data_IF_770652597905
#
_entry.id   IF_770652597905
#
_cell.length_a   1.000
_cell.length_b   1.000
_cell.length_c   1.000
_cell.angle_alpha   90.00
_cell.angle_beta   90.00
_cell.angle_gamma   90.00
#
_symmetry.space_group_name_H-M   'P 1'
#
loop_
_entity.id
_entity.type
_entity.pdbx_description
1 polymer ?
#
# COMPACT_ATOMS: atom_id res chain seq x y z
N UNK A 1 -20.68 5.31 -25.15
CA UNK A 1 -20.04 5.22 -23.74
C UNK A 1 -18.83 4.39 -23.79
N UNK A 2 -18.37 4.23 -24.91
CA UNK A 2 -17.08 4.07 -24.99
C UNK A 2 -15.75 5.33 -24.26
N UNK A 3 -15.93 5.95 -24.15
CA UNK A 3 -15.48 7.31 -23.65
C UNK A 3 -15.10 6.98 -22.08
N UNK A 4 -16.13 6.66 -21.38
CA UNK A 4 -16.43 6.41 -19.93
C UNK A 4 -15.08 5.58 -19.38
N UNK A 5 -15.25 4.31 -19.88
CA UNK A 5 -13.69 2.71 -19.92
C UNK A 5 -13.21 3.34 -19.88
N UNK A 6 -12.81 4.21 -21.07
CA UNK A 6 -11.32 4.98 -21.11
C UNK A 6 -10.46 5.49 -20.30
N UNK A 7 -11.07 6.60 -19.33
CA UNK A 7 -10.85 7.69 -18.60
C UNK A 7 -10.36 6.68 -17.15
N UNK A 8 -10.97 5.63 -16.85
CA UNK A 8 -11.01 5.18 -15.20
C UNK A 8 -10.02 3.95 -15.81
N UNK A 9 -9.61 3.24 -16.76
CA UNK A 9 -8.65 2.40 -17.05
C UNK A 9 -7.10 3.67 -16.83
N UNK A 10 -6.85 4.91 -17.44
CA UNK A 10 -6.23 5.31 -17.24
C UNK A 10 -5.87 6.08 -15.88
N UNK A 11 -6.59 5.92 -15.00
CA UNK A 11 -6.59 6.14 -13.20
C UNK A 11 -5.75 5.10 -12.77
N UNK A 12 -5.13 3.88 -13.62
CA UNK A 12 -4.32 2.99 -12.97
C UNK A 12 -3.20 2.82 -13.42
N UNK A 13 -2.61 3.52 -15.01
CA UNK A 13 -1.12 3.24 -15.49
C UNK A 13 -0.60 4.40 -15.19
N UNK A 14 0.44 4.85 -14.66
CA UNK A 14 1.38 5.38 -15.12
C UNK A 14 1.11 5.89 -16.56
N UNK A 15 1.19 7.25 -16.71
CA UNK A 15 2.01 7.74 -18.15
C UNK A 15 3.41 7.81 -18.29
N UNK A 16 3.14 7.68 -20.33
CA UNK A 16 4.60 7.20 -20.82
C UNK A 16 5.71 8.50 -20.34
N UNK A 17 4.95 9.52 -20.48
CA UNK A 17 6.05 10.68 -19.64
C UNK A 17 6.54 11.10 -18.60
N UNK A 18 5.35 10.34 -17.29
CA UNK A 18 5.97 10.46 -16.16
C UNK A 18 6.80 9.16 -15.90
N UNK A 19 6.91 7.92 -16.55
CA UNK A 19 7.69 7.37 -16.92
C UNK A 19 8.76 7.58 -17.45
N UNK A 20 9.00 8.83 -18.45
CA UNK A 20 10.64 8.40 -18.82
C UNK A 20 11.19 9.80 -17.74
N UNK A 21 10.16 10.80 -16.79
CA UNK A 21 11.07 11.59 -16.07
C UNK A 21 11.78 10.68 -14.88
N UNK A 22 10.80 9.96 -14.11
CA UNK A 22 11.43 8.82 -13.50
C UNK A 22 12.75 8.75 -14.05
N UNK A 23 12.99 7.88 -14.97
CA UNK A 23 13.99 7.06 -15.59
C UNK A 23 15.19 7.97 -15.79
N UNK A 24 14.63 9.58 -16.48
CA UNK A 24 15.44 10.41 -16.24
C UNK A 24 16.48 10.90 -15.10
N UNK A 25 15.61 11.07 -13.89
CA UNK A 25 15.67 10.76 -12.48
C UNK A 25 16.61 9.86 -12.52
N UNK A 26 16.83 8.72 -12.48
CA UNK A 26 17.11 7.09 -12.44
C UNK A 26 18.69 7.59 -12.55
N UNK A 27 18.69 7.86 -14.02
CA UNK A 27 20.18 8.06 -14.65
C UNK A 27 20.93 9.54 -14.85
N UNK A 28 20.76 10.47 -13.76
CA UNK A 28 21.07 11.12 -13.18
C UNK A 28 21.33 11.16 -11.27
N UNK A 29 21.83 9.47 -11.16
CA UNK A 29 21.80 9.08 -9.77
C UNK A 29 20.90 9.16 -8.87
N UNK A 30 19.25 9.56 -9.06
CA UNK A 30 18.30 9.65 -7.77
C UNK A 30 18.06 8.30 -7.75
N UNK A 31 17.72 7.79 -6.39
CA UNK A 31 17.00 6.13 -6.36
C UNK A 31 15.28 6.71 -5.94
N UNK A 32 15.15 5.89 -7.08
CA UNK A 32 13.60 6.23 -7.27
C UNK A 32 12.76 4.63 -7.11
N UNK A 33 12.20 4.44 -6.32
CA UNK A 33 11.14 3.21 -5.55
C UNK A 33 9.76 3.82 -5.54
N UNK A 34 8.83 2.76 -5.77
CA UNK A 34 7.61 2.73 -5.39
C UNK A 34 7.10 2.10 -3.57
N UNK A 35 6.55 3.10 -3.11
CA UNK A 35 5.76 2.61 -1.52
C UNK A 35 4.43 2.67 -1.79
N UNK A 36 3.84 1.55 -1.09
CA UNK A 36 2.48 1.15 -1.48
C UNK A 36 1.97 0.33 -0.73
N UNK A 37 0.58 0.18 -0.02
CA UNK A 37 -0.25 -0.72 0.50
C UNK A 37 -0.19 -2.02 -0.20
N UNK A 38 0.02 -2.24 -1.47
CA UNK A 38 -0.34 -3.49 -1.93
C UNK A 38 1.34 -4.65 -1.36
N UNK A 39 0.94 -6.09 -2.06
CA UNK A 39 1.95 -6.79 -2.12
C UNK A 39 2.76 -6.59 -3.13
N UNK A 40 4.14 -7.10 -3.54
CA UNK A 40 5.21 -6.86 -4.26
C UNK A 40 4.21 -7.34 -6.13
N UNK A 41 3.53 -8.64 -5.92
CA UNK A 41 2.71 -9.13 -6.76
C UNK A 41 1.60 -8.30 -7.36
N UNK A 42 1.22 -7.10 -6.55
CA UNK A 42 0.14 -6.25 -6.70
C UNK A 42 0.55 -5.02 -7.13
N UNK A 43 1.96 -4.72 -7.82
CA UNK A 43 2.59 -3.53 -8.24
C UNK A 43 2.57 -3.52 -9.72
N UNK A 44 1.75 -2.57 -10.39
CA UNK A 44 1.88 -2.26 -12.06
C UNK A 44 2.88 -3.02 -12.40
N UNK A 45 2.09 -4.01 -13.23
CA UNK A 45 3.48 -4.03 -14.32
C UNK A 45 3.87 -2.68 -14.91
N UNK A 46 3.58 -1.74 -15.65
CA UNK A 46 4.33 -0.37 -15.90
C UNK A 46 5.17 0.09 -15.09
N UNK A 47 4.64 -0.13 -13.89
CA UNK A 47 5.73 0.50 -12.88
C UNK A 47 6.91 -0.29 -12.43
N UNK A 48 6.12 -1.70 -12.21
CA UNK A 48 7.55 -2.19 -12.33
C UNK A 48 8.55 -2.16 -13.19
N UNK A 49 8.34 -2.18 -14.75
CA UNK A 49 8.78 -1.42 -15.62
C UNK A 49 9.40 -0.52 -16.06
N UNK A 50 9.72 0.41 -15.10
CA UNK A 50 10.78 1.70 -14.73
C UNK A 50 11.99 0.96 -15.06
N UNK A 51 12.67 1.47 -16.08
CA UNK A 51 14.28 1.08 -16.33
C UNK A 51 14.98 1.68 -15.11
N UNK A 52 15.63 0.77 -13.77
CA UNK A 52 16.76 1.21 -13.20
C UNK A 52 15.70 1.45 -11.95
N UNK A 53 14.64 1.31 -11.71
CA UNK A 53 13.81 0.97 -10.19
C UNK A 53 14.41 -0.10 -9.78
N UNK A 54 15.30 0.12 -8.14
CA UNK A 54 15.60 -0.66 -7.52
C UNK A 54 14.95 -1.20 -6.52
N UNK A 55 13.84 -0.38 -5.86
CA UNK A 55 13.64 -0.78 -4.62
C UNK A 55 11.91 -0.60 -4.23
N UNK A 56 11.12 -1.51 -3.81
CA UNK A 56 9.85 -1.24 -3.63
C UNK A 56 9.32 -1.73 -2.41
N UNK A 57 8.89 -0.29 -1.28
CA UNK A 57 8.03 -0.46 -0.22
C UNK A 57 6.65 -0.94 -0.24
N UNK A 58 6.74 -2.11 0.20
CA UNK A 58 5.25 -2.78 -0.29
C UNK A 58 4.64 -3.08 1.56
N UNK A 59 3.34 -3.23 1.68
CA UNK A 59 2.08 -3.74 2.22
C UNK A 59 2.75 -2.80 3.76
N UNK A 60 2.61 -1.16 3.24
CA UNK A 60 2.84 -0.20 4.25
C UNK A 60 4.16 0.09 4.86
N UNK A 61 5.25 -0.45 4.07
CA UNK A 61 6.35 -0.36 4.87
C UNK A 61 6.93 -1.69 5.68
N UNK A 62 6.02 -2.24 5.65
CA UNK A 62 6.51 -3.99 6.36
C UNK A 62 7.10 -4.68 5.54
N UNK A 63 7.31 -4.35 4.19
CA UNK A 63 8.31 -5.02 3.53
C UNK A 63 9.23 -4.27 2.56
N UNK A 64 10.17 -4.31 2.61
CA UNK A 64 11.30 -3.61 1.51
C UNK A 64 11.67 -4.42 0.88
N UNK A 65 11.67 -4.63 -0.40
CA UNK A 65 12.64 -5.24 -1.45
C UNK A 65 13.66 -4.64 -2.51
N UNK A 66 14.78 -5.17 -2.30
CA UNK A 66 15.71 -4.85 -3.72
C UNK A 66 15.43 -5.76 -4.96
N UNK A 67 14.54 -4.93 -5.93
CA UNK A 67 14.15 -5.42 -7.02
C UNK A 67 15.05 -6.11 -8.24
N UNK A 68 16.06 -5.70 -8.00
CA UNK A 68 17.74 -6.04 -9.27
C UNK A 68 18.14 -7.88 -8.45
N UNK A 69 17.88 -7.51 -7.10
CA UNK A 69 18.99 -9.01 -6.48
C UNK A 69 17.81 -9.83 -6.15
N UNK A 70 16.45 -9.24 -6.25
CA UNK A 70 15.29 -10.27 -5.95
C UNK A 70 15.40 -10.81 -4.50
N UNK A 71 15.54 -9.79 -3.81
CA UNK A 71 15.85 -10.26 -2.00
C UNK A 71 15.07 -9.24 -1.24
N UNK A 72 14.37 -9.34 -0.27
CA UNK A 72 13.62 -8.89 0.87
C UNK A 72 14.96 -8.16 1.46
N UNK A 73 15.02 -6.88 1.62
CA UNK A 73 16.30 -6.37 2.59
C UNK A 73 15.53 -5.47 4.13
N UNK A 74 14.19 -5.25 4.29
CA UNK A 74 13.50 -5.23 5.46
C UNK A 74 12.00 -6.11 5.49
N UNK A 75 12.19 -6.48 6.62
CA UNK A 75 10.68 -7.69 7.16
C UNK A 75 10.32 -6.66 8.43
N UNK A 76 8.98 -6.23 8.86
CA UNK A 76 8.43 -6.00 9.83
C UNK A 76 6.91 -6.62 10.00
N UNK A 77 6.94 -7.87 10.37
CA UNK A 77 5.39 -8.44 9.94
C UNK A 77 4.33 -8.25 11.00
N UNK A 78 3.54 -8.63 10.87
CA UNK A 78 2.39 -8.77 12.32
C UNK A 78 3.13 -10.20 12.93
N UNK A 79 3.48 -10.19 13.86
CA UNK A 79 3.17 -11.59 14.56
C UNK A 79 2.25 -12.28 14.48
N UNK A 80 2.81 -13.88 14.48
CA UNK A 80 1.25 -14.84 14.31
C UNK A 80 0.58 -14.82 15.32
N UNK A 81 0.69 -14.72 16.76
CA UNK A 81 0.13 -14.80 17.58
C UNK A 81 -0.99 -13.39 17.69
N UNK A 82 -0.68 -12.63 17.25
CA UNK A 82 -1.45 -11.23 17.29
C UNK A 82 -2.42 -11.64 15.96
N UNK A 83 -1.97 -11.69 14.96
CA UNK A 83 -2.48 -11.67 13.74
C UNK A 83 -3.55 -12.93 13.29
N UNK A 84 -3.46 -13.82 14.31
CA UNK A 84 -4.40 -15.32 14.68
C UNK A 84 -5.21 -14.44 15.92
N UNK A 85 -5.11 -14.14 16.90
CA UNK A 85 -6.16 -13.26 17.30
C UNK A 85 -7.17 -12.07 16.47
N UNK A 86 -6.23 -11.45 16.07
CA UNK A 86 -7.13 -10.57 14.92
C UNK A 86 -7.69 -10.96 14.14
N UNK A 87 -7.96 -12.15 13.39
CA UNK A 87 -8.72 -12.76 12.70
C UNK A 87 -9.85 -13.36 12.97
N UNK A 88 -9.36 -14.20 14.28
CA UNK A 88 -10.58 -14.51 15.18
C UNK A 88 -11.46 -13.62 15.53
N UNK A 89 -11.51 -12.80 16.21
CA UNK A 89 -12.19 -11.69 16.70
C UNK A 89 -13.15 -10.93 15.65
N UNK A 90 -12.34 -10.83 14.74
CA UNK A 90 -13.39 -10.43 13.14
C UNK A 90 -14.33 -11.75 12.23
N UNK A 91 -13.51 -13.17 12.53
CA UNK A 91 -14.61 -13.84 11.96
C UNK A 91 -16.30 -14.11 12.25
N UNK A 92 -16.55 -13.58 13.11
CA UNK A 92 -17.83 -12.93 13.43
C UNK A 92 -18.59 -11.68 12.78
N UNK A 93 -18.08 -10.67 12.06
CA UNK A 93 -18.18 -10.03 11.43
C UNK A 93 -18.42 -10.09 9.88
N UNK A 94 -19.39 -9.75 8.89
CA UNK A 94 -19.29 -9.72 7.62
C UNK A 94 -18.32 -9.26 6.85
N UNK A 95 -17.03 -9.53 6.99
CA UNK A 95 -16.14 -9.10 6.63
C UNK A 95 -15.20 -10.07 5.72
N UNK A 96 -14.63 -9.95 3.87
CA UNK A 96 -13.54 -10.47 3.52
C UNK A 96 -12.12 -10.03 4.38
N UNK A 97 -11.83 -10.89 4.83
CA UNK A 97 -10.27 -11.64 5.81
C UNK A 97 -9.44 -11.83 5.00
N UNK A 98 -8.47 -10.89 4.56
CA UNK A 98 -7.16 -11.45 3.53
C UNK A 98 -6.06 -11.02 4.60
N UNK A 99 -4.81 -12.23 4.36
CA UNK A 99 -3.71 -12.18 4.99
C UNK A 99 -2.53 -12.21 4.07
N UNK A 100 -1.86 -11.47 4.13
CA UNK A 100 -0.61 -10.85 3.32
C UNK A 100 0.63 -11.65 3.66
N UNK A 101 1.56 -12.68 2.74
CA UNK A 101 2.92 -12.79 2.62
C UNK A 101 3.31 -12.92 1.75
N UNK A 102 4.51 -11.54 2.29
CA UNK A 102 5.60 -11.65 0.74
C UNK A 102 5.18 -11.40 -0.53
N UNK A 103 4.69 -12.27 -1.51
CA UNK A 103 4.13 -12.28 -2.54
C UNK A 103 2.73 -12.76 -2.57
N UNK A 104 2.52 -13.30 -1.51
CA UNK A 104 1.35 -13.66 -1.86
C UNK A 104 -0.32 -13.59 -0.88
N UNK A 105 -0.88 -13.32 -1.04
CA UNK A 105 -2.38 -12.82 -0.64
C UNK A 105 -3.41 -14.15 -0.51
N UNK A 106 -3.75 -14.68 0.89
CA UNK A 106 -4.67 -15.41 1.00
C UNK A 106 -6.48 -14.79 1.70
N UNK A 107 -7.30 -15.15 0.89
CA UNK A 107 -8.72 -15.08 0.91
C UNK A 107 -9.50 -16.05 1.22
N UNK A 108 -10.46 -16.24 1.88
CA UNK A 108 -11.39 -16.99 1.54
C UNK A 108 -12.35 -16.78 0.35
N UNK A 109 -12.68 -18.56 0.02
CA UNK A 109 -13.31 -18.11 -1.13
C UNK A 109 -14.96 -18.20 -1.06
N UNK A 110 -15.69 -18.01 -0.94
CA UNK A 110 -17.30 -17.75 -0.46
C UNK A 110 -17.44 -16.02 -0.36
N UNK A 111 -16.10 -15.45 0.01
CA UNK A 111 -16.15 -14.11 0.31
C UNK A 111 -15.52 -13.59 -1.14
N UNK A 112 -14.72 -13.90 -1.66
CA UNK A 112 -14.49 -14.22 -2.98
C UNK A 112 -15.05 -13.83 -4.22
N UNK A 113 -16.38 -14.83 -4.04
CA UNK A 113 -17.02 -15.22 -4.43
C UNK A 113 -18.17 -14.42 -4.91
N UNK A 114 -18.08 -13.33 -3.58
CA UNK A 114 -19.93 -12.13 -3.24
C UNK A 114 -18.51 -10.95 -3.12
N UNK A 115 -17.49 -10.79 -3.77
CA UNK A 115 -16.93 -9.48 -3.50
C UNK A 115 -17.24 -8.48 -3.71
N UNK A 116 -18.55 -8.16 -4.72
CA UNK A 116 -19.16 -7.21 -4.80
C UNK A 116 -19.94 -6.32 -3.42
N UNK A 117 -19.82 -7.52 -1.93
CA UNK A 117 -20.72 -6.86 -1.15
C UNK A 117 -19.30 -6.01 -0.02
N UNK A 118 -17.80 -6.45 -0.59
CA UNK A 118 -16.89 -5.93 0.41
C UNK A 118 -16.77 -4.59 -0.43
N UNK A 119 -16.28 -4.88 -1.90
CA UNK A 119 -15.47 -4.02 -3.04
C UNK A 119 -16.61 -3.10 -3.24
N UNK A 120 -16.45 -1.75 -3.24
CA UNK A 120 -17.09 -1.01 -3.77
C UNK A 120 -17.04 -0.75 -5.23
N UNK A 121 -15.92 -0.59 -5.44
CA UNK A 121 -15.32 -0.61 -7.00
C UNK A 121 -14.96 -1.59 -7.96
N UNK A 122 -16.56 -1.57 -8.65
CA UNK A 122 -16.06 -2.95 -9.64
C UNK A 122 -14.83 -3.21 -10.30
N UNK A 123 -14.09 -2.38 -10.68
CA UNK A 123 -12.96 -2.40 -10.91
C UNK A 123 -11.94 -3.16 -10.54
N UNK A 124 -12.13 -3.19 -9.17
CA UNK A 124 -11.29 -4.25 -8.00
C UNK A 124 -11.46 -5.67 -8.20
N UNK A 125 -12.55 -6.31 -8.66
CA UNK A 125 -13.14 -7.56 -8.15
C UNK A 125 -11.91 -7.73 -8.81
N UNK A 126 -12.40 -8.24 -10.41
CA UNK A 126 -11.20 -9.21 -10.92
C UNK A 126 -9.70 -9.52 -10.89
N UNK A 127 -9.08 -7.96 -10.03
CA UNK A 127 -7.83 -7.94 -9.47
C UNK A 127 -7.89 -8.83 -8.51
N UNK A 128 -8.39 -8.35 -7.41
CA UNK A 128 -8.98 -9.25 -6.16
C UNK A 128 -8.86 -10.19 -6.74
N UNK A 129 -10.19 -11.01 -7.10
CA UNK A 129 -10.35 -12.57 -7.59
C UNK A 129 -8.99 -13.01 -8.08
N UNK A 130 -8.32 -12.88 -8.96
CA UNK A 130 -7.28 -13.08 -9.95
C UNK A 130 -5.80 -13.28 -9.26
N UNK A 131 -5.38 -12.54 -8.16
CA UNK A 131 -4.57 -12.27 -7.22
C UNK A 131 -4.54 -12.85 -6.23
N UNK A 132 -5.76 -13.41 -5.71
CA UNK A 132 -5.59 -14.20 -4.00
C UNK A 132 -5.31 -15.57 -4.17
N UNK A 133 -4.68 -16.41 -3.22
CA UNK A 133 -4.83 -17.53 -2.99
C UNK A 133 -5.96 -17.70 -2.37
N UNK A 134 -6.51 -18.79 -2.40
CA UNK A 134 -7.79 -19.02 -1.96
C UNK A 134 -7.91 -20.26 -1.31
N UNK A 135 -8.57 -20.06 -0.06
CA UNK A 135 -8.54 -20.83 1.32
C UNK A 135 -10.20 -21.00 1.60
N UNK A 136 -10.32 -22.35 2.38
CA UNK A 136 -12.05 -22.82 2.56
C UNK A 136 -12.23 -21.78 3.89
N UNK A 137 -11.16 -21.38 5.02
CA UNK A 137 -11.12 -20.64 5.71
C UNK A 137 -9.89 -19.82 6.28
N UNK A 138 -9.57 -19.26 6.20
CA UNK A 138 -8.56 -18.09 6.29
C UNK A 138 -8.56 -18.36 7.58
N UNK A 139 -8.90 -18.57 8.92
CA UNK A 139 -8.81 -17.98 10.06
C UNK A 139 -8.28 -19.73 10.36
N UNK A 140 -8.81 -20.83 10.15
CA UNK A 140 -8.53 -22.10 10.08
C UNK A 140 -7.04 -22.23 9.60
N UNK A 141 -6.98 -21.87 8.37
CA UNK A 141 -5.69 -21.74 7.20
C UNK A 141 -4.28 -20.94 7.89
N UNK A 142 -4.86 -19.59 8.63
CA UNK A 142 -3.91 -18.79 9.37
C UNK A 142 -3.46 -19.66 10.52
N UNK A 143 -4.46 -19.93 11.32
CA UNK A 143 -3.77 -21.14 12.34
C UNK A 143 -3.05 -22.37 12.36
N UNK A 144 -2.97 -22.73 10.67
CA UNK A 144 -2.45 -23.95 10.73
C UNK A 144 -0.85 -23.67 9.88
N UNK A 145 -0.69 -22.32 9.51
CA UNK A 145 0.31 -21.55 9.00
C UNK A 145 1.66 -21.16 9.46
N UNK A 146 0.59 -20.65 11.01
CA UNK A 146 1.83 -20.77 12.03
C UNK A 146 3.25 -19.40 11.35
N UNK A 147 2.46 -18.76 10.78
CA UNK A 147 3.31 -17.76 10.13
C UNK A 147 3.27 -16.19 10.63
N UNK A 148 4.12 -15.35 10.57
CA UNK A 148 3.57 -13.90 10.52
C UNK A 148 3.61 -13.10 8.99
N UNK A 149 2.27 -12.48 9.41
CA UNK A 149 1.99 -11.97 8.16
C UNK A 149 2.28 -10.53 8.14
N UNK A 150 2.97 -9.76 6.73
CA UNK A 150 3.27 -8.50 6.49
C UNK A 150 2.17 -7.33 6.66
N UNK A 151 1.03 -7.93 6.61
CA UNK A 151 -0.26 -7.17 7.09
C UNK A 151 -1.71 -8.11 6.65
N UNK A 152 -2.82 -7.84 7.42
CA UNK A 152 -4.04 -8.47 7.46
C UNK A 152 -5.00 -7.61 7.05
N UNK A 153 -5.88 -7.37 6.51
CA UNK A 153 -7.20 -6.47 5.15
C UNK A 153 -8.04 -7.17 6.05
N UNK A 154 -9.00 -6.23 6.60
CA UNK A 154 -10.80 -6.72 6.60
C UNK A 154 -11.28 -5.85 5.97
N UNK A 155 -12.18 -6.37 4.91
CA UNK A 155 -13.42 -5.32 4.25
C UNK A 155 -14.85 -5.55 4.46
N UNK A 156 -15.55 -4.73 5.08
CA UNK A 156 -16.37 -4.56 6.04
C UNK A 156 -17.66 -4.89 5.19
N UNK A 157 -18.90 -5.51 4.60
CA UNK A 157 -20.00 -5.40 4.06
C UNK A 157 -21.08 -4.41 4.80
N UNK A 158 -20.79 -4.34 6.04
CA UNK A 158 -21.56 -3.22 6.87
C UNK A 158 -20.90 -2.18 7.63
N UNK A 159 -20.94 -0.63 7.33
CA UNK A 159 -19.87 0.12 8.20
C UNK A 159 -20.27 0.38 9.64
N UNK A 160 -21.12 -0.09 10.11
CA UNK A 160 -21.16 -0.43 11.72
C UNK A 160 -20.40 -1.46 12.09
N UNK A 161 -19.92 -2.38 11.63
CA UNK A 161 -19.53 -3.50 12.04
C UNK A 161 -17.90 -3.00 12.60
N UNK A 162 -17.58 -1.57 11.65
CA UNK A 162 -15.98 -1.32 11.61
C UNK A 162 -16.19 -0.95 12.62
N UNK A 163 -16.12 0.23 13.26
CA UNK A 163 -16.22 1.02 14.66
C UNK A 163 -16.15 -0.02 15.72
N UNK A 164 -17.06 -1.22 15.53
CA UNK A 164 -17.31 -1.85 16.80
C UNK A 164 -15.84 -3.17 16.52
N UNK A 165 -15.50 -3.46 15.08
CA UNK A 165 -14.44 -4.70 15.02
C UNK A 165 -12.99 -3.74 15.43
N UNK A 166 -12.35 -2.10 14.88
CA UNK A 166 -11.80 -1.82 15.36
C UNK A 166 -11.61 -1.49 17.18
N UNK A 167 -12.75 -1.15 17.79
CA UNK A 167 -12.69 -1.15 19.35
C UNK A 167 -12.19 -2.65 19.52
N UNK A 168 -12.05 -3.57 19.54
CA UNK A 168 -11.58 -4.92 20.05
C UNK A 168 -10.35 -5.15 19.47
N UNK A 169 -10.28 -4.69 18.04
CA UNK A 169 -8.72 -4.84 17.46
C UNK A 169 -7.60 -3.96 18.35
N UNK A 170 -8.20 -3.11 18.59
CA UNK A 170 -7.22 -1.84 19.52
C UNK A 170 -6.87 -2.18 20.63
N UNK A 171 -7.88 -3.56 21.72
CA UNK A 171 -7.32 -4.69 22.89
C UNK A 171 -5.97 -5.40 22.22
N UNK A 172 -5.55 -5.69 21.24
CA UNK A 172 -4.59 -6.34 20.91
C UNK A 172 -3.05 -5.59 20.86
N UNK A 173 -2.30 -5.24 21.89
CA UNK A 173 -1.29 -4.53 22.02
C UNK A 173 -0.44 -4.68 20.78
N UNK A 174 0.08 -3.67 20.67
CA UNK A 174 1.40 -3.86 19.40
C UNK A 174 1.06 -4.31 17.86
N UNK A 175 -0.18 -3.58 17.34
CA UNK A 175 -0.74 -3.66 16.13
C UNK A 175 -0.98 -2.17 16.15
N UNK A 176 -1.14 -1.53 15.11
CA UNK A 176 -1.68 0.08 13.72
C UNK A 176 -2.50 -0.56 12.75
N UNK A 177 -4.01 0.01 12.93
CA UNK A 177 -5.10 -0.35 12.42
C UNK A 177 -5.03 1.19 11.76
N UNK A 178 -5.04 0.93 10.74
CA UNK A 178 -5.09 2.33 9.27
C UNK A 178 -6.77 1.68 8.59
N UNK A 179 -7.07 2.76 7.88
CA UNK A 179 -7.81 2.44 6.66
C UNK A 179 -7.58 3.42 5.41
N UNK A 180 -8.17 2.66 4.01
CA UNK A 180 -7.85 3.36 3.21
C UNK A 180 -8.70 3.72 2.02
N UNK A 181 -9.75 3.16 2.28
CA UNK A 181 -10.72 2.76 1.37
C UNK A 181 -12.58 2.97 1.97
N UNK A 182 -12.60 3.74 3.68
CA UNK A 182 -13.82 4.08 4.33
C UNK A 182 -14.31 3.09 4.35
N UNK A 183 -14.18 1.84 3.92
CA UNK A 183 -14.91 0.30 4.60
C UNK A 183 -14.19 -0.94 4.76
N UNK A 184 -12.54 -0.15 5.42
CA UNK A 184 -11.92 -1.11 5.38
C UNK A 184 -11.07 -0.93 6.51
N UNK A 185 -10.10 -2.08 7.55
CA UNK A 185 -9.49 -1.98 8.29
C UNK A 185 -8.13 -2.80 7.91
N UNK A 186 -6.87 -1.98 7.80
CA UNK A 186 -5.43 -2.42 7.33
C UNK A 186 -5.21 -2.41 8.90
N UNK A 187 -4.29 -3.86 9.43
CA UNK A 187 -3.60 -4.28 10.37
C UNK A 187 -2.68 -4.12 10.23
N UNK A 188 -1.32 -3.77 10.77
CA UNK A 188 0.31 -3.54 10.35
C UNK A 188 1.08 -3.67 11.82
N UNK A 189 1.81 -4.21 11.61
CA UNK A 189 2.32 -4.12 13.04
C UNK A 189 3.15 -2.87 13.86
N UNK A 190 3.07 -2.60 14.75
CA UNK A 190 3.40 -1.36 16.17
C UNK A 190 4.90 -1.09 15.50
N UNK A 191 5.01 0.03 15.45
CA UNK A 191 6.59 0.46 14.83
C UNK A 191 6.74 0.59 13.17
N UNK A 192 6.06 0.31 12.74
CA UNK A 192 6.04 0.91 10.97
C UNK A 192 4.98 1.56 10.20
N UNK A 193 5.51 2.30 9.62
CA UNK A 193 4.34 2.74 8.40
C UNK A 193 5.49 3.06 7.04
N UNK A 194 4.85 3.58 6.01
CA UNK A 194 5.53 3.87 4.89
C UNK A 194 6.80 4.71 5.31
N UNK A 195 6.43 5.46 6.30
CA UNK A 195 7.61 6.63 6.78
C UNK A 195 9.38 5.61 7.37
N UNK A 196 8.65 5.14 8.27
CA UNK A 196 9.43 4.74 9.17
C UNK A 196 10.27 3.96 8.01
N UNK A 197 9.39 2.81 7.07
CA UNK A 197 10.23 2.43 6.07
C UNK A 197 10.95 3.01 5.13
N UNK A 198 10.97 4.12 4.72
CA UNK A 198 11.61 5.03 3.95
C UNK A 198 13.10 5.38 4.51
N UNK A 199 12.54 6.12 5.71
CA UNK A 199 13.44 6.50 6.68
C UNK A 199 15.05 5.56 6.67
N UNK A 200 14.03 4.53 7.09
CA UNK A 200 15.58 3.65 7.80
C UNK A 200 15.59 2.51 6.24
N UNK A 201 14.91 2.80 5.06
CA UNK A 201 15.82 2.41 3.80
C UNK A 201 16.98 3.34 3.39
N UNK A 202 16.75 4.67 3.67
CA UNK A 202 17.75 5.82 3.27
C UNK A 202 18.75 5.69 4.65
N UNK A 203 18.35 4.81 5.13
CA UNK A 203 20.01 5.49 6.29
C UNK A 203 20.76 3.87 5.94
N UNK A 204 19.76 2.70 5.12
CA UNK A 204 20.98 1.78 4.85
C UNK A 204 21.54 2.05 3.59
N UNK A 205 21.01 3.23 2.77
CA UNK A 205 21.99 4.00 1.53
C UNK A 205 22.69 4.61 1.84
N UNK A 206 22.71 5.19 3.22
CA UNK A 206 23.21 6.45 3.27
C UNK A 206 23.00 7.77 2.85
N UNK A 207 21.49 7.71 2.91
CA UNK A 207 20.66 9.04 2.82
C UNK A 207 19.92 9.55 3.61
N UNK A 208 19.95 10.90 3.66
CA UNK A 208 19.77 11.60 4.77
C UNK A 208 18.31 12.20 4.95
N UNK A 209 17.76 12.01 5.90
CA UNK A 209 15.97 12.42 5.11
C UNK A 209 16.11 13.73 4.65
N UNK A 210 16.61 14.37 4.51
CA UNK A 210 16.58 16.03 4.10
C UNK A 210 16.61 15.83 2.86
N UNK A 211 17.40 14.35 1.97
CA UNK A 211 17.46 14.36 0.76
C UNK A 211 16.23 13.18 0.04
N UNK A 212 15.53 12.92 1.13
CA UNK A 212 14.22 12.17 0.52
C UNK A 212 13.06 13.32 0.37
N UNK A 213 12.47 12.70 -0.99
CA UNK A 213 11.56 13.39 -1.67
C UNK A 213 10.44 12.17 -1.62
N UNK A 214 9.31 12.39 -0.99
CA UNK A 214 8.09 11.64 -1.11
C UNK A 214 6.41 12.22 -1.92
N UNK A 215 5.69 11.39 -2.68
CA UNK A 215 4.30 11.92 -3.02
C UNK A 215 3.76 11.06 -2.49
N UNK A 216 2.33 11.45 -2.60
CA UNK A 216 1.38 11.24 -1.50
C UNK A 216 -0.13 11.75 -1.90
N UNK A 217 -0.93 10.46 -1.93
CA UNK A 217 -2.36 10.97 -2.09
C UNK A 217 -3.66 10.32 -0.99
N UNK A 218 -2.80 9.30 -0.22
CA UNK A 218 -3.82 8.83 0.19
C UNK A 218 -3.65 8.69 2.02
N UNK A 219 -4.10 8.16 2.93
CA UNK A 219 -4.24 8.45 4.62
C UNK A 219 -2.61 7.78 4.90
N UNK A 220 -2.81 6.69 4.27
CA UNK A 220 -1.81 6.04 4.41
C UNK A 220 -0.46 6.53 3.79
N UNK A 221 -0.44 7.48 3.24
CA UNK A 221 0.59 8.37 2.86
C UNK A 221 1.28 9.53 4.00
N UNK A 222 0.29 10.08 4.97
CA UNK A 222 0.28 10.89 5.48
C UNK A 222 1.67 10.93 6.51
N UNK A 223 2.03 10.03 6.98
CA UNK A 223 2.99 9.24 8.14
C UNK A 223 4.22 9.45 6.99
N UNK A 224 4.28 9.44 5.90
CA UNK A 224 5.60 9.20 4.95
C UNK A 224 6.21 10.49 4.58
N UNK A 225 4.78 11.51 4.34
CA UNK A 225 4.81 12.77 3.72
C UNK A 225 5.61 13.61 5.01
N UNK A 226 5.13 13.82 6.12
CA UNK A 226 5.84 13.94 7.33
C UNK A 226 7.21 13.36 7.96
N UNK A 227 7.73 12.43 7.56
CA UNK A 227 8.57 11.70 7.66
C UNK A 227 9.69 12.29 6.86
N UNK A 228 9.40 12.46 5.50
CA UNK A 228 10.94 12.58 4.87
C UNK A 228 10.83 14.13 4.74
N UNK A 229 12.17 14.83 4.07
CA UNK A 229 12.65 16.16 4.31
C UNK A 229 11.96 16.94 3.20
N UNK A 230 10.74 16.24 2.09
CA UNK A 230 10.18 17.07 1.27
C UNK A 230 9.36 16.30 1.07
N UNK A 231 7.87 16.97 1.76
CA UNK A 231 6.49 15.64 1.41
C UNK A 231 5.92 16.59 0.63
N UNK A 232 5.12 15.47 -0.55
CA UNK A 232 4.50 16.09 -1.69
C UNK A 232 2.96 15.58 -1.94
N UNK A 233 1.91 16.06 -1.84
CA UNK A 233 0.64 15.87 -1.87
C UNK A 233 0.38 16.08 -3.12
N UNK A 234 -0.55 15.32 -3.75
CA UNK A 234 -1.30 14.88 -5.16
C UNK A 234 -2.29 15.66 -5.20
N UNK A 235 -2.50 16.55 -6.11
CA UNK A 235 -3.64 17.55 -6.16
C UNK A 235 -5.04 16.70 -6.25
N UNK A 236 -5.37 15.15 -6.50
CA UNK A 236 -6.34 14.87 -6.03
C UNK A 236 -5.81 14.54 -4.09
N UNK A 237 -5.17 14.54 -3.80
CA UNK A 237 -5.37 14.18 -2.42
C UNK A 237 -6.44 14.72 -1.55
N UNK A 238 -6.62 13.98 -0.56
CA UNK A 238 -7.46 14.30 0.58
C UNK A 238 -6.98 16.08 1.23
N UNK A 239 -7.81 16.36 1.92
CA UNK A 239 -7.06 18.01 2.39
C UNK A 239 -5.98 17.80 3.43
N UNK A 240 -6.84 16.49 4.61
CA UNK A 240 -5.45 16.01 5.83
C UNK A 240 -4.18 15.45 5.23
N UNK A 241 -3.81 15.23 3.94
CA UNK A 241 -2.86 15.19 3.41
C UNK A 241 -2.02 15.95 3.00
N UNK A 242 -2.79 16.61 2.11
CA UNK A 242 -2.29 18.49 1.87
C UNK A 242 -2.04 19.11 2.42
N UNK A 243 -2.78 19.05 4.09
CA UNK A 243 -2.40 20.12 4.95
C UNK A 243 -0.60 19.61 5.74
N UNK A 244 -0.08 18.24 5.86
CA UNK A 244 0.81 18.04 6.44
C UNK A 244 1.77 18.02 5.33
N UNK A 245 1.83 18.38 3.84
CA UNK A 245 2.53 18.30 3.05
C UNK A 245 3.33 19.61 2.83
N UNK A 246 4.74 19.92 1.96
CA UNK A 246 5.54 20.97 1.68
C UNK A 246 4.46 21.84 0.54
N UNK A 247 4.81 20.91 -0.34
CA UNK A 247 4.35 21.35 -1.73
C UNK A 247 3.03 20.45 -1.92
N UNK A 248 2.06 20.78 -2.76
CA UNK A 248 0.95 20.59 -3.39
C UNK A 248 1.19 20.77 -5.04
N UNK A 249 1.08 19.30 -5.46
CA UNK A 249 1.68 18.81 -7.48
C UNK A 249 0.21 18.95 -7.87
N UNK A 250 0.49 18.75 -8.92
CA UNK A 250 -1.21 18.56 -9.86
C UNK A 250 -1.27 17.12 -9.34
N UNK A 251 -2.79 17.11 -10.42
CA UNK A 251 -3.60 15.77 -9.98
C UNK A 251 -2.76 14.86 -10.72
N UNK A 252 -2.88 13.20 -10.23
CA UNK A 252 -2.25 11.91 -11.25
C UNK A 252 -2.70 12.13 -12.53
N UNK A 253 -3.93 12.99 -12.83
CA UNK A 253 -4.28 12.99 -14.27
C UNK A 253 -3.47 14.22 -15.03
N UNK A 254 -3.07 14.89 -14.37
CA UNK A 254 -2.19 16.20 -14.87
C UNK A 254 -0.57 16.18 -14.72
N UNK A 255 -0.29 14.83 -14.58
CA UNK A 255 1.44 14.39 -14.27
C UNK A 255 1.71 15.06 -12.66
N UNK A 256 1.06 15.01 -12.00
CA UNK A 256 1.89 15.70 -10.92
C UNK A 256 2.99 14.79 -10.11
N UNK A 257 2.95 13.74 -10.55
CA UNK A 257 4.54 13.09 -9.85
C UNK A 257 5.45 14.13 -10.92
N UNK A 258 5.33 13.53 -12.11
CA UNK A 258 6.40 13.71 -13.21
C UNK A 258 6.78 15.60 -13.21
N UNK A 259 5.69 16.10 -12.56
CA UNK A 259 5.99 17.56 -12.46
C UNK A 259 6.84 18.21 -11.30
N UNK A 260 6.39 17.53 -10.11
CA UNK A 260 6.96 17.36 -8.48
C UNK A 260 8.92 16.90 -8.66
N UNK A 261 8.98 15.82 -9.54
CA UNK A 261 10.19 15.66 -10.03
C UNK A 261 10.84 16.36 -10.46
N UNK A 262 10.74 16.95 -11.81
CA UNK A 262 11.34 17.72 -12.59
C UNK A 262 11.51 18.85 -11.87
N UNK A 263 10.87 19.74 -11.47
CA UNK A 263 10.63 20.91 -10.19
C UNK A 263 11.90 20.64 -9.34
N UNK A 264 11.83 19.55 -8.54
CA UNK A 264 12.57 19.85 -7.26
C UNK A 264 14.22 18.85 -7.29
N UNK A 265 13.53 17.52 -7.89
CA UNK A 265 14.84 16.30 -8.16
C UNK A 265 15.72 16.76 -9.57
N UNK A 266 15.63 16.87 -10.85
CA UNK A 266 15.90 16.96 -11.94
C UNK A 266 17.12 18.24 -11.72
N UNK A 267 18.10 18.33 -12.50
CA UNK A 267 19.21 19.30 -12.17
C UNK A 267 18.83 19.93 -13.76
#
# INVERSE_FOLDING_TARGET
>A
DLHSTSRRQRQMCIRDSTKSVLEEAIAQGIIVLVATGRPLTGIPGQVRAIQGMQYALTTNGARIYDLIHEKTILSHPVPYEKGKKALEITEKYDTLQEAYFDREVYAQENQLQEIWRYHKNPHMWEYVRSTRTVVPSIVKWYGEAKRDADKLQLMFADMQDIERARKELEEIPGLVLTGSLGNNIEINAQGIDKGIGMIELGHRLGIDRDEIMACGDGDNDLEMLKAVGFGVAMGNAEESVKAVADYVTDTNEEEGVAKAVEKFALR
#
